data_IF_454042340180
#
_entry.id   IF_454042340180
#
_cell.length_a   1.000
_cell.length_b   1.000
_cell.length_c   1.000
_cell.angle_alpha   90.00
_cell.angle_beta   90.00
_cell.angle_gamma   90.00
#
_symmetry.space_group_name_H-M   'P 1'
#
loop_
_entity.id
_entity.type
_entity.pdbx_description
1 polymer ?
#
# COMPACT_ATOMS: atom_id res chain seq x y z
N UNK A 1 -14.72 -3.44 26.37
CA UNK A 1 -13.81 -3.58 25.57
C UNK A 1 -13.91 -5.09 24.83
N UNK A 2 -13.47 -4.91 23.75
CA UNK A 2 -13.12 -6.33 22.91
C UNK A 2 -11.87 -7.25 23.23
N UNK A 3 -11.60 -7.91 23.77
CA UNK A 3 -10.28 -8.78 24.00
C UNK A 3 -9.85 -8.75 22.48
N UNK A 4 -8.64 -8.51 22.26
CA UNK A 4 -7.91 -8.72 20.92
C UNK A 4 -7.64 -10.40 21.25
N UNK A 5 -7.97 -10.91 19.90
CA UNK A 5 -7.87 -12.17 19.54
C UNK A 5 -6.95 -13.04 18.91
N UNK A 6 -6.29 -13.52 19.82
CA UNK A 6 -4.72 -14.20 20.08
C UNK A 6 -4.36 -15.48 19.13
N UNK A 7 -4.25 -14.46 17.66
CA UNK A 7 -4.06 -15.11 16.57
C UNK A 7 -2.31 -15.48 16.29
N UNK A 8 -1.76 -16.68 16.38
CA UNK A 8 -0.72 -16.49 15.70
C UNK A 8 -0.01 -16.25 15.31
N UNK A 9 1.16 -15.13 14.73
CA UNK A 9 1.89 -14.44 13.95
C UNK A 9 2.28 -15.28 12.55
N UNK A 10 2.56 -16.76 13.17
CA UNK A 10 3.26 -17.43 12.24
C UNK A 10 1.68 -19.03 11.78
N UNK A 11 2.40 -19.00 10.86
CA UNK A 11 1.08 -20.34 10.33
C UNK A 11 1.45 -21.54 10.41
N UNK A 12 2.84 -21.43 9.85
CA UNK A 12 3.40 -22.97 10.12
C UNK A 12 5.15 -22.47 10.12
N UNK A 13 5.93 -23.17 10.06
CA UNK A 13 7.44 -23.33 10.43
C UNK A 13 8.00 -25.11 9.66
N UNK A 14 9.11 -24.62 8.58
CA UNK A 14 9.67 -25.39 7.87
C UNK A 14 11.08 -25.36 7.84
N UNK A 15 11.91 -25.50 9.07
CA UNK A 15 13.32 -25.56 9.31
C UNK A 15 13.50 -24.05 10.01
N UNK A 16 13.95 -23.38 9.33
CA UNK A 16 14.68 -21.89 9.32
C UNK A 16 13.36 -21.43 9.10
N UNK A 17 12.60 -21.78 7.94
CA UNK A 17 11.46 -20.88 7.19
C UNK A 17 10.51 -20.66 7.96
N UNK A 18 10.06 -19.76 8.56
CA UNK A 18 8.69 -19.42 8.95
C UNK A 18 7.85 -19.01 8.18
N UNK A 19 6.41 -19.35 7.76
CA UNK A 19 5.50 -18.74 7.04
C UNK A 19 4.61 -17.87 8.14
N UNK A 20 4.39 -16.75 7.53
CA UNK A 20 3.58 -15.28 8.31
C UNK A 20 2.78 -15.14 7.46
N UNK A 21 1.87 -14.77 8.39
CA UNK A 21 0.15 -14.05 8.04
C UNK A 21 0.53 -12.96 7.45
N UNK A 22 1.32 -12.06 7.67
CA UNK A 22 1.87 -10.79 7.01
C UNK A 22 2.05 -11.12 5.48
N UNK A 23 2.70 -11.96 5.42
CA UNK A 23 3.81 -12.12 4.51
C UNK A 23 2.67 -12.96 3.23
N UNK A 24 1.90 -13.97 3.82
CA UNK A 24 0.62 -14.73 2.41
C UNK A 24 -0.37 -13.39 2.48
N UNK A 25 -0.89 -12.23 3.53
CA UNK A 25 -1.54 -11.33 2.73
C UNK A 25 -0.83 -10.45 1.72
N UNK A 26 0.67 -10.57 1.54
CA UNK A 26 1.15 -9.63 0.62
C UNK A 26 0.91 -10.31 -0.58
N UNK A 27 1.12 -11.72 -0.66
CA UNK A 27 0.88 -13.13 -1.85
C UNK A 27 -0.42 -12.75 -1.96
N UNK A 28 -1.92 -13.03 -1.32
CA UNK A 28 -3.27 -12.58 -1.43
C UNK A 28 -3.28 -11.35 -2.14
N UNK A 29 -2.79 -10.00 -1.41
CA UNK A 29 -3.52 -9.09 -2.30
C UNK A 29 -2.35 -8.73 -3.60
N UNK A 30 -1.13 -9.04 -3.78
CA UNK A 30 -0.71 -9.18 -5.69
C UNK A 30 -1.44 -9.99 -6.07
N UNK A 31 -1.90 -11.24 -6.01
CA UNK A 31 -2.57 -12.34 -6.34
C UNK A 31 -3.77 -12.07 -7.06
N UNK A 32 -4.47 -11.15 -5.80
CA UNK A 32 -5.77 -10.73 -6.41
C UNK A 32 -5.60 -9.67 -6.87
N UNK A 33 -5.22 -8.67 -6.67
CA UNK A 33 -4.85 -7.93 -7.72
C UNK A 33 -4.38 -7.90 -9.31
N UNK A 34 -3.79 -8.76 -9.53
CA UNK A 34 -2.95 -9.59 -10.77
C UNK A 34 -4.49 -10.42 -11.30
N UNK A 35 -4.61 -11.07 -10.67
CA UNK A 35 -6.77 -11.74 -11.13
C UNK A 35 -7.47 -10.66 -11.61
N UNK A 36 -7.14 -9.52 -10.96
CA UNK A 36 -8.28 -8.21 -10.87
C UNK A 36 -8.08 -7.95 -12.57
N UNK A 37 -6.84 -8.03 -12.50
CA UNK A 37 -6.09 -6.56 -13.92
C UNK A 37 -6.21 -7.63 -15.14
N UNK A 38 -6.07 -8.82 -15.38
CA UNK A 38 -6.69 -10.31 -15.85
C UNK A 38 -8.15 -9.78 -16.55
N UNK A 39 -8.69 -9.73 -15.33
CA UNK A 39 -10.48 -10.06 -15.34
C UNK A 39 -11.00 -8.60 -15.79
N UNK A 40 -10.24 -7.22 -16.12
CA UNK A 40 -10.10 -6.06 -16.56
C UNK A 40 -10.08 -5.98 -18.05
N UNK A 41 -8.77 -7.01 -18.46
CA UNK A 41 -8.69 -7.08 -19.83
C UNK A 41 -9.16 -8.04 -20.69
N UNK A 42 -10.01 -8.95 -20.43
CA UNK A 42 -10.66 -9.77 -20.88
C UNK A 42 -12.05 -8.76 -21.47
N UNK A 43 -12.55 -8.02 -21.12
CA UNK A 43 -13.30 -6.87 -21.28
C UNK A 43 -12.98 -5.66 -21.84
N UNK A 44 -11.89 -5.24 -22.14
CA UNK A 44 -11.58 -4.24 -22.49
C UNK A 44 -11.00 -4.62 -23.94
N UNK A 45 -11.22 -3.64 -24.72
CA UNK A 45 -10.56 -3.26 -25.96
C UNK A 45 -9.05 -2.32 -26.11
N UNK A 46 -8.46 -2.59 -25.08
CA UNK A 46 -6.84 -2.29 -24.86
C UNK A 46 -6.37 -3.32 -25.53
N UNK A 47 -4.91 -2.63 -26.30
CA UNK A 47 -4.37 -3.50 -27.17
C UNK A 47 -3.19 -4.27 -26.26
N UNK A 48 -3.01 -4.25 -24.57
CA UNK A 48 -2.76 -4.68 -23.89
C UNK A 48 -2.86 -5.84 -23.72
N UNK A 49 -1.40 -6.84 -23.91
CA UNK A 49 -1.23 -8.17 -23.88
C UNK A 49 -1.52 -8.87 -22.16
N UNK A 50 -1.70 -9.85 -22.27
CA UNK A 50 -1.44 -10.58 -20.82
C UNK A 50 0.69 -10.79 -20.40
N UNK A 51 1.28 -10.83 -21.54
CA UNK A 51 2.74 -10.92 -21.42
C UNK A 51 3.35 -9.90 -20.73
N UNK A 52 2.46 -8.60 -21.37
CA UNK A 52 3.08 -7.23 -20.93
C UNK A 52 2.26 -6.98 -18.91
N UNK A 53 1.21 -7.80 -18.92
CA UNK A 53 1.18 -7.49 -17.38
C UNK A 53 2.15 -8.15 -16.68
N UNK A 54 2.32 -9.61 -16.87
CA UNK A 54 3.13 -10.40 -16.22
C UNK A 54 4.37 -9.86 -15.73
N UNK A 55 5.27 -9.20 -17.03
CA UNK A 55 6.39 -8.61 -16.81
C UNK A 55 6.15 -7.24 -15.87
N UNK A 56 5.02 -6.56 -16.19
CA UNK A 56 5.45 -5.91 -15.07
C UNK A 56 5.05 -6.01 -13.53
N UNK A 57 3.89 -7.19 -13.56
CA UNK A 57 3.97 -7.70 -12.16
C UNK A 57 5.32 -8.71 -11.06
N UNK A 58 5.87 -9.00 -12.29
CA UNK A 58 6.90 -9.24 -11.75
C UNK A 58 7.76 -8.31 -11.46
N UNK A 59 7.84 -7.08 -12.34
CA UNK A 59 9.18 -6.36 -11.74
C UNK A 59 8.22 -5.20 -10.44
N UNK A 60 6.92 -4.94 -10.97
CA UNK A 60 6.40 -4.47 -9.16
C UNK A 60 6.76 -5.65 -7.55
N UNK A 61 6.71 -6.92 -7.73
CA UNK A 61 6.99 -7.72 -6.82
C UNK A 61 8.86 -7.37 -6.92
N UNK A 62 9.56 -7.64 -7.46
CA UNK A 62 10.98 -7.96 -7.56
C UNK A 62 11.46 -5.78 -7.00
N UNK A 63 10.59 -5.03 -7.68
CA UNK A 63 11.11 -3.71 -6.80
C UNK A 63 10.36 -3.21 -5.29
N UNK A 64 9.36 -4.04 -5.15
CA UNK A 64 9.27 -4.08 -3.48
C UNK A 64 10.03 -5.14 -2.64
N UNK A 65 11.02 -5.86 -3.07
CA UNK A 65 11.40 -6.93 -2.31
C UNK A 65 12.73 -6.04 -2.48
N UNK A 66 13.22 -5.65 -3.82
CA UNK A 66 14.54 -5.17 -3.66
C UNK A 66 14.80 -3.84 -2.98
N UNK A 67 13.45 -2.95 -3.11
CA UNK A 67 13.38 -1.61 -2.93
C UNK A 67 13.46 -1.64 -1.33
N UNK A 68 12.19 -2.51 -0.73
CA UNK A 68 12.41 -2.81 0.60
C UNK A 68 13.43 -3.28 1.65
N UNK A 69 14.00 -4.06 0.95
CA UNK A 69 15.49 -4.40 1.64
C UNK A 69 16.80 -3.53 1.32
N UNK A 70 16.93 -3.20 0.30
CA UNK A 70 17.95 -1.90 0.10
C UNK A 70 17.75 -0.53 0.90
N UNK A 71 16.21 -0.26 0.80
CA UNK A 71 15.94 0.84 1.97
C UNK A 71 16.49 0.65 3.16
N UNK A 72 16.54 -0.41 4.24
CA UNK A 72 16.68 -1.31 5.04
C UNK A 72 18.17 -0.66 5.28
N UNK A 73 18.68 -1.95 4.27
CA UNK A 73 20.08 -1.42 4.42
C UNK A 73 20.80 -0.78 4.63
N UNK A 74 20.34 0.51 3.70
CA UNK A 74 20.88 2.02 4.07
C UNK A 74 20.08 2.95 4.76
N UNK A 75 19.40 2.77 4.89
CA UNK A 75 18.77 3.97 6.15
C UNK A 75 18.46 3.29 7.53
N UNK A 76 18.55 2.29 7.90
CA UNK A 76 18.66 1.92 9.26
C UNK A 76 19.63 0.94 9.64
N UNK A 77 20.49 0.02 9.06
CA UNK A 77 21.57 -0.59 9.63
C UNK A 77 22.86 -0.61 8.67
N UNK A 78 23.30 0.61 7.97
CA UNK A 78 24.25 0.43 7.30
C UNK A 78 25.73 -0.02 7.63
N UNK A 79 25.72 0.48 8.86
CA UNK A 79 27.52 -0.06 9.19
C UNK A 79 27.19 -1.55 9.34
N UNK A 80 26.18 -2.14 9.62
CA UNK A 80 26.34 -3.56 9.80
C UNK A 80 26.25 -4.41 8.45
N UNK A 81 26.04 -3.89 7.61
CA UNK A 81 25.89 -4.48 6.42
C UNK A 81 27.17 -4.11 5.15
N UNK A 82 27.87 -2.75 5.86
CA UNK A 82 29.30 -2.83 5.00
C UNK A 82 30.09 -3.88 5.84
N UNK A 83 29.82 -4.05 6.74
CA UNK A 83 30.84 -5.21 7.72
C UNK A 83 30.56 -6.40 7.22
N UNK A 84 29.38 -6.65 6.97
CA UNK A 84 28.52 -8.13 6.41
C UNK A 84 27.48 -8.01 5.10
N UNK A 85 28.78 -7.80 4.25
CA UNK A 85 27.67 -7.68 2.58
C UNK A 85 27.21 -8.70 2.65
N UNK A 86 27.24 -10.17 2.79
CA UNK A 86 26.73 -11.40 2.06
C UNK A 86 25.21 -10.74 3.07
N UNK A 87 24.84 -10.62 4.09
CA UNK A 87 23.48 -10.58 4.96
C UNK A 87 22.43 -9.58 4.35
N UNK A 88 23.13 -8.95 2.89
CA UNK A 88 22.09 -7.97 2.37
C UNK A 88 21.31 -9.11 1.17
N UNK A 89 21.36 -10.22 1.34
CA UNK A 89 20.56 -11.29 0.70
C UNK A 89 19.84 -12.21 2.05
N UNK A 90 20.12 -11.89 3.23
CA UNK A 90 19.23 -12.96 3.58
C UNK A 90 17.87 -12.29 3.96
N UNK A 91 16.69 -12.23 3.22
CA UNK A 91 16.00 -11.62 3.76
C UNK A 91 15.04 -12.34 4.65
N UNK A 92 15.34 -13.77 5.26
CA UNK A 92 14.85 -14.50 6.95
C UNK A 92 15.10 -13.91 7.87
N UNK A 93 16.01 -13.43 7.75
CA UNK A 93 16.42 -12.47 9.26
C UNK A 93 15.21 -11.28 9.68
N UNK A 94 14.82 -10.97 8.51
CA UNK A 94 13.70 -9.39 8.70
C UNK A 94 14.36 -8.43 8.52
N UNK A 95 13.93 -7.28 8.70
CA UNK A 95 14.58 -6.23 8.30
C UNK A 95 14.08 -5.23 6.85
N UNK A 96 12.94 -5.18 6.28
CA UNK A 96 12.57 -4.35 5.31
C UNK A 96 12.30 -3.12 5.54
N UNK A 97 12.04 -2.29 4.78
CA UNK A 97 11.75 -1.00 4.67
C UNK A 97 10.23 -0.84 4.28
N UNK A 98 9.04 -0.22 4.61
CA UNK A 98 8.06 0.17 3.90
C UNK A 98 8.76 1.33 2.53
N UNK A 99 8.89 2.32 3.02
CA UNK A 99 9.13 3.50 1.81
C UNK A 99 10.45 2.68 0.91
N UNK A 100 11.13 2.56 1.42
CA UNK A 100 11.92 1.66 0.26
C UNK A 100 11.76 0.66 -0.61
N UNK A 101 10.59 -0.47 -0.19
CA UNK A 101 9.33 -1.32 -1.13
C UNK A 101 8.59 -0.31 -1.99
N UNK A 102 7.97 0.82 -1.60
CA UNK A 102 7.09 1.99 -2.28
C UNK A 102 7.86 2.02 -3.21
N UNK A 103 8.76 2.74 -3.21
CA UNK A 103 9.65 3.79 -4.12
C UNK A 103 10.18 2.14 -5.40
N UNK A 104 10.81 1.28 -4.71
CA UNK A 104 11.22 0.56 -5.67
C UNK A 104 9.93 -0.38 -6.63
N UNK A 105 8.94 -0.43 -5.78
CA UNK A 105 7.59 -0.73 -6.41
C UNK A 105 7.05 0.13 -7.39
N UNK A 106 7.19 1.60 -7.38
CA UNK A 106 6.95 2.67 -8.21
C UNK A 106 8.17 2.38 -9.54
N UNK A 107 9.34 2.61 -8.93
CA UNK A 107 10.56 2.78 -9.94
C UNK A 107 10.56 1.66 -10.99
N UNK A 108 10.62 0.10 -10.46
CA UNK A 108 10.37 -0.86 -11.36
C UNK A 108 9.19 -1.19 -12.29
N UNK A 109 8.28 -0.73 -11.36
CA UNK A 109 7.43 -1.12 -12.09
C UNK A 109 6.93 0.27 -13.57
N UNK A 110 7.54 1.65 -13.00
CA UNK A 110 7.50 2.67 -14.44
C UNK A 110 8.40 2.22 -15.16
N UNK A 111 9.14 1.52 -15.10
CA UNK A 111 10.73 1.48 -15.81
C UNK A 111 10.35 0.48 -16.67
N UNK A 112 9.36 -0.58 -16.28
CA UNK A 112 8.83 -1.93 -16.95
C UNK A 112 7.82 -1.73 -17.84
N UNK A 113 6.95 -0.55 -17.52
CA UNK A 113 5.78 0.19 -18.37
C UNK A 113 6.39 0.88 -19.65
N UNK A 114 7.60 2.11 -19.53
CA UNK A 114 8.35 1.99 -20.26
C UNK A 114 9.50 1.38 -21.42
N UNK A 115 9.68 -0.13 -20.96
CA UNK A 115 10.39 -0.62 -21.59
C UNK A 115 9.08 -1.11 -22.52
N UNK A 116 7.90 -1.42 -22.05
CA UNK A 116 7.55 -2.30 -23.13
C UNK A 116 6.39 -1.31 -23.85
N UNK A 117 6.83 -0.16 -24.29
CA UNK A 117 6.36 0.73 -25.11
C UNK A 117 4.63 1.12 -24.25
N UNK A 118 4.30 1.12 -22.72
CA UNK A 118 3.14 1.37 -22.40
C UNK A 118 2.96 2.69 -21.55
N UNK A 119 2.10 3.41 -21.89
CA UNK A 119 2.09 4.73 -21.49
C UNK A 119 1.17 4.78 -20.10
N UNK A 120 1.78 5.56 -19.02
CA UNK A 120 1.84 5.43 -17.38
C UNK A 120 0.12 5.53 -17.16
N UNK A 121 -0.19 6.66 -17.44
CA UNK A 121 -1.49 6.88 -16.85
C UNK A 121 -2.12 6.15 -17.32
N UNK A 122 -2.41 5.77 -18.32
CA UNK A 122 -3.86 4.23 -18.87
C UNK A 122 -3.28 2.82 -18.38
N UNK A 123 -2.34 2.56 -18.06
CA UNK A 123 -1.21 1.52 -16.69
C UNK A 123 -1.84 1.92 -15.32
N UNK A 124 -1.99 2.90 -15.36
CA UNK A 124 -2.22 2.97 -14.07
C UNK A 124 -3.76 3.33 -13.38
N UNK A 125 -4.57 3.95 -14.31
CA UNK A 125 -6.04 3.59 -14.74
C UNK A 125 -6.33 2.24 -14.20
N UNK A 126 -5.52 0.95 -15.15
CA UNK A 126 -5.99 -0.20 -15.13
C UNK A 126 -5.08 -1.10 -13.68
N UNK A 127 -4.34 -0.44 -13.58
CA UNK A 127 -4.00 -1.25 -11.53
C UNK A 127 -4.22 -0.86 -11.05
N UNK A 128 -4.20 1.01 -10.76
CA UNK A 128 -4.82 1.27 -9.32
C UNK A 128 -6.04 0.87 -8.68
N UNK A 129 -7.16 0.43 -9.68
CA UNK A 129 -8.16 0.08 -8.99
C UNK A 129 -8.19 -1.24 -7.89
N UNK A 130 -7.01 -2.04 -8.39
CA UNK A 130 -6.70 -3.09 -7.73
C UNK A 130 -6.01 -2.85 -6.40
N UNK A 131 -5.38 -1.94 -6.13
CA UNK A 131 -4.43 -1.60 -5.24
C UNK A 131 -4.87 -1.81 -3.63
N UNK A 132 -6.24 -1.16 -3.61
CA UNK A 132 -6.87 -1.01 -2.28
C UNK A 132 -7.14 -2.52 -1.74
N UNK A 133 -7.35 -3.31 -2.70
CA UNK A 133 -7.42 -4.89 -1.88
C UNK A 133 -5.71 -5.36 -1.46
N UNK A 134 -5.11 -4.99 -2.09
CA UNK A 134 -3.32 -4.69 -1.43
C UNK A 134 -3.24 -4.06 -0.02
N UNK A 135 -3.90 -3.25 0.24
CA UNK A 135 -3.78 -2.21 1.23
C UNK A 135 -4.70 -3.00 2.27
N UNK A 136 -6.14 -3.25 2.16
CA UNK A 136 -6.90 -4.41 2.98
C UNK A 136 -6.08 -5.27 3.58
N UNK A 137 -5.13 -6.15 2.81
CA UNK A 137 -5.12 -7.32 2.91
C UNK A 137 -3.88 -6.76 4.09
N UNK A 138 -3.06 -5.98 3.76
CA UNK A 138 -1.52 -5.40 4.40
C UNK A 138 -1.89 -4.84 5.89
N UNK A 139 -3.43 -4.30 5.81
CA UNK A 139 -3.85 -4.01 7.26
C UNK A 139 -4.81 -5.28 8.07
N UNK A 140 -5.11 -6.03 7.17
CA UNK A 140 -5.66 -7.25 8.06
C UNK A 140 -4.18 -7.79 8.44
N UNK A 141 -3.39 -8.32 7.75
CA UNK A 141 -1.93 -8.55 8.54
C UNK A 141 -1.42 -8.22 9.46
N UNK A 142 -1.31 -6.46 9.54
CA UNK A 142 -0.71 -5.30 10.87
C UNK A 142 -1.82 -5.77 11.85
N UNK A 143 -3.13 -5.79 11.70
CA UNK A 143 -4.20 -6.65 12.65
C UNK A 143 -3.59 -7.69 13.30
N UNK A 144 -3.58 -8.95 12.42
CA UNK A 144 -3.26 -10.59 12.92
C UNK A 144 -1.81 -10.09 13.77
N UNK A 145 -0.94 -9.90 13.58
CA UNK A 145 0.17 -8.96 14.36
C UNK A 145 -0.12 -8.25 15.26
N UNK A 146 -0.88 -7.71 15.96
CA UNK A 146 -1.47 -6.74 16.63
C UNK A 146 -0.51 -5.38 16.59
N UNK A 147 -0.40 -5.14 15.88
CA UNK A 147 0.86 -3.71 15.31
C UNK A 147 -0.03 -2.63 14.55
N UNK A 148 0.68 -1.16 14.74
CA UNK A 148 0.12 -0.56 14.32
C UNK A 148 -1.39 -0.20 14.99
N UNK A 149 -1.58 -0.30 16.15
CA UNK A 149 -2.89 0.05 16.75
C UNK A 149 -3.57 1.25 16.78
N UNK A 150 -4.19 1.80 17.47
CA UNK A 150 -4.85 3.44 17.68
C UNK A 150 -4.58 4.49 18.63
N UNK A 151 -4.99 5.26 18.80
CA UNK A 151 -4.60 5.50 20.37
C UNK A 151 -5.95 5.12 21.67
N UNK A 152 -5.60 5.18 22.93
CA UNK A 152 -6.25 4.81 23.83
C UNK A 152 -8.17 5.39 23.28
N UNK A 153 -8.98 4.71 23.91
CA UNK A 153 -10.17 4.98 23.61
C UNK A 153 -11.41 4.07 24.51
N UNK A 154 -12.76 4.67 24.90
CA UNK A 154 -13.38 4.31 25.41
C UNK A 154 -14.82 3.85 24.39
N UNK A 155 -14.67 3.76 22.98
CA UNK A 155 -15.58 3.13 22.24
C UNK A 155 -15.58 1.69 22.95
N UNK A 156 -17.39 1.07 22.58
CA UNK A 156 -17.45 -0.38 22.86
C UNK A 156 -16.87 -1.50 22.12
N UNK A 157 -16.39 -0.94 21.16
CA UNK A 157 -15.21 -1.68 20.26
C UNK A 157 -13.67 -1.54 20.36
N UNK A 158 -13.35 -0.81 21.52
CA UNK A 158 -11.95 -0.80 21.81
C UNK A 158 -11.36 -2.12 22.21
N UNK A 159 -10.46 -2.16 21.98
CA UNK A 159 -9.55 -3.70 21.99
C UNK A 159 -8.25 -3.15 22.67
N UNK A 160 -7.61 -4.50 23.64
CA UNK A 160 -6.70 -4.55 24.19
C UNK A 160 -5.21 -4.95 23.59
N UNK A 161 -4.45 -4.62 23.08
CA UNK A 161 -3.47 -4.98 22.10
C UNK A 161 -2.51 -5.49 22.87
N UNK A 162 -1.90 -6.67 22.68
CA UNK A 162 -0.95 -7.47 23.21
C UNK A 162 0.27 -6.23 23.65
N UNK A 163 0.78 -5.17 22.60
CA UNK A 163 1.98 -4.51 22.94
C UNK A 163 1.49 -3.41 23.23
N UNK A 164 0.06 -2.52 23.39
CA UNK A 164 -0.63 -1.71 23.51
C UNK A 164 -0.69 -1.08 24.76
N UNK A 165 -0.80 -2.12 26.21
CA UNK A 165 -0.63 -2.06 27.29
C UNK A 165 -2.20 -2.36 27.83
N UNK A 166 -2.84 -2.25 29.57
CA UNK A 166 -3.69 -2.75 30.06
C UNK A 166 -4.80 -1.19 29.47
N UNK A 167 -4.96 -0.48 28.20
CA UNK A 167 -5.43 0.33 28.18
C UNK A 167 -6.38 -0.31 26.55
N UNK A 168 -7.78 -0.42 26.69
CA UNK A 168 -8.41 -0.67 25.37
C UNK A 168 -8.15 0.90 24.02
N UNK A 169 -7.93 0.62 22.96
CA UNK A 169 -7.61 1.28 22.04
C UNK A 169 -8.40 1.26 20.83
N UNK A 170 -8.41 2.11 19.85
CA UNK A 170 -9.03 1.87 18.08
C UNK A 170 -8.39 0.99 18.04
N UNK A 171 -8.65 -0.08 17.24
CA UNK A 171 -8.31 -1.30 16.15
C UNK A 171 -8.13 -0.52 14.52
N UNK A 172 -7.41 0.93 14.84
CA UNK A 172 -7.50 1.52 14.03
C UNK A 172 -6.91 1.14 12.43
N UNK A 173 -5.98 -0.52 12.46
CA UNK A 173 -6.07 -1.21 11.31
C UNK A 173 -7.08 -1.76 10.16
N UNK A 174 -8.58 -2.04 10.95
CA UNK A 174 -9.59 -2.57 11.15
C UNK A 174 -10.29 -1.29 10.01
N UNK A 175 -10.10 -0.19 10.62
CA UNK A 175 -10.83 1.50 9.81
C UNK A 175 -9.93 1.43 8.83
N UNK A 176 -8.49 1.41 8.60
CA UNK A 176 -7.78 1.79 7.55
C UNK A 176 -8.11 0.34 6.38
N UNK A 177 -8.39 -0.96 6.99
CA UNK A 177 -8.73 -1.86 6.00
C UNK A 177 -10.32 -1.74 5.35
N UNK A 178 -10.96 -1.15 6.42
CA UNK A 178 -12.44 -0.85 5.51
C UNK A 178 -12.20 0.62 4.74
N UNK A 179 -11.95 1.60 5.01
CA UNK A 179 -11.50 2.68 4.39
C UNK A 179 -10.61 3.03 3.08
N UNK A 180 -9.58 2.19 3.70
CA UNK A 180 -8.33 2.58 2.76
C UNK A 180 -8.11 1.33 1.31
N UNK A 181 -8.99 0.40 2.18
CA UNK A 181 -9.28 -0.87 1.27
C UNK A 181 -10.41 -0.81 0.41
N UNK A 182 -11.35 -1.72 1.17
CA UNK A 182 -12.60 -2.12 0.76
C UNK A 182 -13.66 -0.94 0.16
N UNK A 183 -13.80 -0.22 1.03
CA UNK A 183 -14.68 1.09 0.57
C UNK A 183 -13.73 1.88 -0.72
N UNK A 184 -12.66 2.30 -0.52
CA UNK A 184 -12.11 2.72 -1.81
C UNK A 184 -11.77 1.74 -2.86
N UNK A 185 -11.65 0.27 -2.55
CA UNK A 185 -12.27 -0.61 -4.06
C UNK A 185 -13.11 -0.33 -4.89
N UNK A 186 -14.28 -0.24 -3.78
CA UNK A 186 -15.09 -0.68 -4.60
C UNK A 186 -15.89 1.18 -5.04
N UNK A 187 -14.95 2.28 -4.58
CA UNK A 187 -15.49 3.45 -5.84
C UNK A 187 -14.81 3.54 -6.86
N UNK A 188 -13.06 3.14 -6.59
CA UNK A 188 -12.68 3.06 -7.87
C UNK A 188 -13.18 1.75 -8.75
N UNK A 189 -13.84 0.40 -8.54
CA UNK A 189 -14.52 -0.18 -9.14
C UNK A 189 -15.31 -0.01 -10.17
N UNK A 190 -16.00 0.79 -9.38
CA UNK A 190 -17.60 1.58 -10.04
C UNK A 190 -16.88 2.08 -10.69
N UNK A 191 -15.48 3.52 -10.86
CA UNK A 191 -15.42 4.42 -11.68
C UNK A 191 -14.63 4.21 -12.55
N UNK A 192 -13.53 3.51 -12.28
CA UNK A 192 -13.03 2.91 -13.62
C UNK A 192 -13.99 2.85 -14.74
N UNK A 193 -15.22 2.35 -15.13
CA UNK A 193 -16.05 2.28 -16.32
C UNK A 193 -16.82 3.85 -16.73
N UNK A 194 -16.87 4.40 -16.05
CA UNK A 194 -16.74 5.95 -16.09
C UNK A 194 -16.00 7.28 -16.21
N UNK A 195 -14.91 6.56 -16.01
CA UNK A 195 -13.70 7.70 -16.84
C UNK A 195 -13.78 7.83 -18.04
N UNK A 196 -13.55 9.12 -18.05
CA UNK A 196 -13.64 9.96 -19.38
C UNK A 196 -12.09 10.29 -20.28
N UNK A 197 -10.90 10.29 -19.15
CA UNK A 197 -9.90 10.84 -19.46
C UNK A 197 -8.82 9.33 -18.91
N UNK A 198 -7.24 8.74 -19.49
CA UNK A 198 -6.54 8.05 -19.05
C UNK A 198 -5.94 8.96 -18.00
N UNK A 199 -5.84 8.77 -16.85
CA UNK A 199 -5.40 8.72 -15.70
C UNK A 199 -6.55 9.08 -14.33
N UNK A 200 -7.53 9.37 -14.97
CA UNK A 200 -9.11 9.93 -14.21
C UNK A 200 -9.08 8.88 -12.97
N UNK A 201 -9.03 8.02 -13.25
CA UNK A 201 -9.18 6.70 -11.75
C UNK A 201 -7.75 6.67 -11.06
N UNK A 202 -6.56 6.84 -11.69
CA UNK A 202 -5.23 7.47 -10.60
C UNK A 202 -5.71 8.70 -10.16
N UNK A 203 -6.30 9.71 -10.40
CA UNK A 203 -6.47 11.19 -9.85
C UNK A 203 -7.36 10.84 -8.33
N UNK A 204 -8.57 9.88 -8.49
CA UNK A 204 -9.64 10.03 -7.98
C UNK A 204 -9.23 8.57 -6.55
N UNK A 205 -8.34 7.82 -6.88
CA UNK A 205 -7.46 7.32 -5.96
C UNK A 205 -6.61 8.04 -5.06
N UNK A 206 -5.53 9.23 -5.64
CA UNK A 206 -4.90 9.66 -4.67
C UNK A 206 -6.16 10.42 -3.85
N UNK A 207 -7.25 11.15 -4.36
CA UNK A 207 -7.85 11.97 -3.63
C UNK A 207 -8.72 11.11 -2.58
N UNK A 208 -9.16 10.05 -3.01
CA UNK A 208 -9.96 9.44 -2.04
C UNK A 208 -9.24 8.72 -0.62
N UNK A 209 -8.09 7.89 -1.63
CA UNK A 209 -6.90 7.30 -0.65
C UNK A 209 -6.64 8.81 0.80
N UNK A 210 -6.40 9.85 -0.17
CA UNK A 210 -5.72 10.83 0.88
C UNK A 210 -6.72 11.28 1.88
N UNK A 211 -8.05 11.60 1.42
CA UNK A 211 -9.14 11.55 2.47
C UNK A 211 -9.57 10.51 3.21
N UNK A 212 -9.15 9.49 3.25
CA UNK A 212 -9.72 8.19 4.04
C UNK A 212 -8.29 7.88 5.14
N UNK A 213 -7.44 8.43 4.62
CA UNK A 213 -6.10 8.49 5.19
C UNK A 213 -6.10 9.65 6.63
N UNK A 214 -6.48 10.66 5.68
CA UNK A 214 -6.27 11.86 7.15
C UNK A 214 -7.08 11.25 8.05
N UNK A 215 -8.35 11.08 7.57
CA UNK A 215 -9.64 10.49 8.73
C UNK A 215 -9.00 9.47 9.69
N UNK A 216 -8.37 8.37 9.37
CA UNK A 216 -7.97 7.11 9.80
C UNK A 216 -6.71 7.79 10.95
N UNK A 217 -6.03 8.79 10.58
CA UNK A 217 -4.70 9.47 11.56
C UNK A 217 -5.69 9.89 13.01
N UNK A 218 -6.79 10.33 12.78
CA UNK A 218 -7.22 10.56 14.04
C UNK A 218 -7.09 9.85 15.04
N UNK A 219 -7.36 8.35 14.29
CA UNK A 219 -7.49 7.67 15.18
C UNK A 219 -6.74 6.59 15.39
N UNK A 220 -5.45 7.06 14.83
CA UNK A 220 -4.10 6.29 15.01
C UNK A 220 -3.36 6.61 16.11
N UNK A 221 -2.14 5.66 16.66
CA UNK A 221 -1.30 6.32 17.60
C UNK A 221 -0.16 7.06 16.98
N UNK A 222 0.45 8.03 16.57
CA UNK A 222 1.56 8.44 15.95
C UNK A 222 2.83 7.57 16.26
N UNK A 223 3.40 7.12 14.96
CA UNK A 223 4.49 6.72 14.91
C UNK A 223 5.81 7.30 16.03
N UNK A 224 6.29 6.08 16.89
CA UNK A 224 7.05 6.59 17.96
C UNK A 224 8.40 7.09 17.31
N UNK A 225 8.96 7.04 16.56
CA UNK A 225 10.22 7.49 15.73
C UNK A 225 9.72 9.40 15.12
N UNK A 226 9.01 9.34 14.88
CA UNK A 226 8.77 10.79 14.04
C UNK A 226 7.53 11.69 15.36
N UNK A 227 6.41 10.85 16.00
CA UNK A 227 5.49 11.43 16.86
C UNK A 227 4.70 13.06 16.12
N UNK A 228 4.55 14.01 16.50
CA UNK A 228 3.89 15.37 16.40
C UNK A 228 4.85 15.99 15.19
N UNK A 229 4.91 16.22 14.15
CA UNK A 229 5.32 17.66 13.34
C UNK A 229 4.52 18.95 13.29
N UNK A 230 5.28 20.01 13.20
CA UNK A 230 4.48 20.95 14.03
C UNK A 230 3.84 21.07 14.76
N UNK A 231 3.97 20.28 15.59
CA UNK A 231 2.90 20.60 17.47
C UNK A 231 1.73 19.81 17.17
N UNK A 232 0.88 19.88 16.16
CA UNK A 232 -0.06 19.30 15.88
C UNK A 232 -0.14 17.94 15.07
N UNK A 233 0.29 17.86 13.92
CA UNK A 233 0.29 16.92 12.65
C UNK A 233 0.67 15.77 12.53
N UNK A 234 0.23 14.76 12.37
CA UNK A 234 1.37 13.93 11.57
C UNK A 234 2.27 13.35 10.47
N UNK A 235 3.04 12.25 10.73
CA UNK A 235 3.41 12.56 8.98
C UNK A 235 2.81 12.12 8.13
N UNK A 236 1.75 11.28 8.57
CA UNK A 236 0.82 11.01 7.80
C UNK A 236 -0.59 11.86 7.60
N UNK A 237 -0.74 12.73 8.00
CA UNK A 237 -1.61 14.16 7.81
C UNK A 237 -1.18 14.59 6.89
N UNK A 238 0.19 15.15 6.61
CA UNK A 238 0.82 15.93 6.28
C UNK A 238 1.34 15.14 4.33
N UNK A 239 1.61 14.16 4.42
CA UNK A 239 2.08 13.47 3.22
C UNK A 239 0.63 13.51 2.23
N UNK A 240 -0.43 12.72 3.27
CA UNK A 240 -2.03 13.05 2.69
C UNK A 240 -2.56 13.87 2.09
N UNK A 241 -2.01 15.39 2.68
CA UNK A 241 -2.37 16.90 2.28
C UNK A 241 -2.04 16.94 0.67
N UNK A 242 -0.49 16.94 0.70
CA UNK A 242 0.39 17.03 -0.06
C UNK A 242 -0.14 15.82 -1.47
N UNK A 243 -0.94 14.57 -1.06
CA UNK A 243 -1.59 13.42 -2.02
C UNK A 243 -2.96 14.42 -2.92
N UNK A 244 -3.56 14.92 -2.02
CA UNK A 244 -4.63 15.39 -2.04
C UNK A 244 -4.89 17.01 -3.01
N UNK A 245 -3.70 17.42 -3.36
CA UNK A 245 -3.29 18.63 -3.58
C UNK A 245 -3.07 17.98 -5.12
N UNK A 246 -2.02 16.79 -5.19
CA UNK A 246 -1.41 16.25 -5.86
C UNK A 246 -2.66 15.70 -6.93
N UNK A 247 -3.34 14.82 -6.40
CA UNK A 247 -4.95 14.26 -6.92
C UNK A 247 -5.84 15.47 -7.56
N UNK A 248 -6.34 16.70 -7.37
CA UNK A 248 -6.98 17.83 -7.50
C UNK A 248 -6.15 18.22 -9.02
N UNK A 249 -5.04 18.66 -8.42
CA UNK A 249 -4.40 19.28 -9.53
C UNK A 249 -4.39 18.13 -10.84
N UNK A 250 -3.88 17.07 -10.75
CA UNK A 250 -3.73 15.90 -11.98
C UNK A 250 -5.43 15.86 -12.19
N UNK A 251 -6.35 15.99 -11.38
CA UNK A 251 -8.28 15.55 -12.15
C UNK A 251 -8.35 16.98 -12.99
N UNK A 252 -8.28 18.08 -12.11
CA UNK A 252 -9.29 19.54 -12.92
C UNK A 252 -7.88 20.36 -13.67
N UNK A 253 -6.74 20.39 -13.47
CA UNK A 253 -5.85 21.18 -13.99
C UNK A 253 -5.28 20.45 -15.30
N UNK A 254 -4.53 19.02 -15.09
CA UNK A 254 -3.30 18.12 -15.86
C UNK A 254 -3.86 17.60 -16.97
N UNK A 255 -4.96 16.51 -16.31
CA UNK A 255 -5.51 15.77 -17.49
C UNK A 255 -6.52 16.65 -18.35
N UNK A 256 -7.36 17.82 -17.95
CA UNK A 256 -7.80 18.82 -18.93
C UNK A 256 -7.18 19.60 -20.33
N UNK A 257 -6.12 19.74 -19.55
CA UNK A 257 -4.98 20.07 -20.38
C UNK A 257 -4.08 19.30 -21.22
N UNK A 258 -3.91 18.22 -20.93
CA UNK A 258 -3.34 17.17 -21.49
C UNK A 258 -4.06 16.43 -22.83
N UNK A 259 -5.55 16.45 -22.35
CA UNK A 259 -6.45 15.98 -23.66
C UNK A 259 -6.79 17.25 -24.89
N UNK A 260 -6.82 18.31 -23.67
CA UNK A 260 -6.60 19.52 -25.25
C UNK A 260 -5.63 19.22 -26.08
N UNK A 261 -4.58 19.28 -25.69
CA UNK A 261 -3.39 18.96 -26.34
C UNK A 261 -2.41 17.98 -27.41
N UNK A 262 -3.87 16.63 -27.58
CA UNK A 262 -3.75 15.80 -27.67
C UNK A 262 -3.85 15.99 -29.31
N UNK A 263 -3.16 15.52 -29.98
CA UNK A 263 -3.16 15.88 -31.76
C UNK A 263 -4.45 14.90 -32.12
#
# INVERSE_FOLDING_TARGET
MIPYPHIAPEIFRIGPFAVRWYGMMYVIGFASSYFLVLYQLKNSKNRITKAQIDDIYFYLVLGLLAGARLGYVLFYNLPFYLAHPLEVFVLWHGGMSFHGGALGTFVMGYWAMKRRGLSFLPMADLIIPTAPIGIFFGRMGNFINGELYGKPAHVPWAMVFPDGGNVGRHPSQLYEALLEGLLLFIILWIYRNKKKRDGDVFAVFLICYALSRIFCEFFREPDPQVGYMLGVFTMGQLLSVAMLVIGLMLKFVWLPRYDANRP
#
